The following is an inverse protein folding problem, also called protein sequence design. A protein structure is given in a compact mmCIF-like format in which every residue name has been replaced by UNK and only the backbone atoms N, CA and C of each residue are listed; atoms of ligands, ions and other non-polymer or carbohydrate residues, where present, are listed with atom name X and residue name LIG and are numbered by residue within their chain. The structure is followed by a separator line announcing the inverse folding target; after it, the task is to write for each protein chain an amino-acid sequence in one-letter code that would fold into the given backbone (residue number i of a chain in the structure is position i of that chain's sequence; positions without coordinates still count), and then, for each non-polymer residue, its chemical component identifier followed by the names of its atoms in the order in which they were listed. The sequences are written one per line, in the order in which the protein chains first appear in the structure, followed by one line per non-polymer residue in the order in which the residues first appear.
data_IF_741876054732
#
_entry.id   IF_741876054732
#
_cell.length_a   1.000
_cell.length_b   1.000
_cell.length_c   1.000
_cell.angle_alpha   90.00
_cell.angle_beta   90.00
_cell.angle_gamma   90.00
#
_symmetry.space_group_name_H-M   'P 1'
#
loop_
_entity.id
_entity.type
_entity.pdbx_description
1 polymer ?
#
# COMPACT_ATOMS: atom_id res chain seq x y z
N UNK A 1 4.94 15.92 -16.50
CA UNK A 1 5.84 14.71 -16.44
C UNK A 1 5.92 15.03 -14.85
N UNK A 2 5.61 13.86 -14.58
CA UNK A 2 5.21 13.67 -12.67
C UNK A 2 6.48 13.52 -12.39
N UNK A 3 7.18 13.82 -11.64
CA UNK A 3 8.53 13.37 -11.37
C UNK A 3 8.39 12.03 -10.13
N UNK A 4 8.91 11.28 -10.80
CA UNK A 4 8.76 9.60 -10.32
C UNK A 4 9.29 10.08 -8.97
N UNK A 5 10.50 10.76 -8.39
CA UNK A 5 10.75 10.97 -6.89
C UNK A 5 9.96 11.12 -6.05
N UNK A 6 8.94 12.44 -6.36
CA UNK A 6 8.06 12.73 -5.54
C UNK A 6 7.37 11.91 -5.21
N UNK A 7 6.86 11.14 -5.95
CA UNK A 7 5.74 9.97 -5.25
C UNK A 7 6.10 8.92 -4.07
N UNK A 8 7.67 8.77 -4.55
CA UNK A 8 8.61 7.96 -3.49
C UNK A 8 8.62 8.13 -2.13
N UNK A 9 9.21 9.64 -1.91
CA UNK A 9 8.90 10.55 -0.85
C UNK A 9 7.60 10.75 -0.30
N UNK A 10 6.54 10.75 -1.26
CA UNK A 10 5.24 10.63 -0.21
C UNK A 10 4.98 9.14 0.06
N UNK A 11 5.31 8.33 -0.66
CA UNK A 11 5.15 6.48 -0.56
C UNK A 11 5.99 6.66 1.01
N UNK A 12 6.66 6.86 1.43
CA UNK A 12 7.84 6.21 2.21
C UNK A 12 7.45 6.97 3.73
N UNK A 13 7.29 8.54 3.57
CA UNK A 13 6.28 8.64 4.59
C UNK A 13 4.80 8.69 4.84
N UNK A 14 4.20 7.79 4.04
CA UNK A 14 3.02 7.14 4.35
C UNK A 14 3.36 5.49 5.45
N UNK A 15 4.08 4.99 3.86
CA UNK A 15 4.77 3.26 5.37
C UNK A 15 5.15 3.54 6.65
N UNK A 16 6.00 5.07 6.65
CA UNK A 16 6.71 5.28 7.68
C UNK A 16 5.29 5.33 9.00
N UNK A 17 4.04 6.31 8.85
CA UNK A 17 3.34 6.49 9.43
C UNK A 17 2.34 5.19 9.43
N UNK A 18 2.31 4.27 8.44
CA UNK A 18 1.41 2.79 8.80
C UNK A 18 2.78 1.61 9.56
N UNK A 19 3.82 1.75 9.64
CA UNK A 19 4.21 1.00 10.17
C UNK A 19 4.44 1.59 11.99
N UNK A 20 4.22 2.92 12.09
CA UNK A 20 3.65 3.52 13.70
C UNK A 20 2.46 3.05 14.11
N UNK A 21 1.66 2.96 13.18
CA UNK A 21 0.25 2.38 13.58
C UNK A 21 0.12 0.85 13.08
N UNK A 22 1.15 0.47 12.72
CA UNK A 22 0.50 -1.38 12.34
C UNK A 22 0.27 -2.05 13.53
N UNK A 23 0.71 -1.57 14.64
CA UNK A 23 0.27 -2.76 15.45
C UNK A 23 -1.01 -2.50 16.76
N UNK A 24 -1.60 -1.34 16.36
CA UNK A 24 -2.64 -0.83 16.23
C UNK A 24 -3.66 -1.82 15.60
N UNK A 25 -3.43 -1.20 14.19
CA UNK A 25 -4.44 -1.69 13.17
C UNK A 25 -4.55 -3.10 13.23
N UNK A 26 -3.45 -3.98 13.54
CA UNK A 26 -2.98 -5.04 13.26
C UNK A 26 -4.74 -6.13 14.99
N UNK A 27 -4.52 -5.30 15.83
CA UNK A 27 -5.24 -5.81 17.02
C UNK A 27 -6.73 -5.45 16.71
N UNK A 28 -6.97 -4.06 15.47
CA UNK A 28 -8.28 -3.93 16.07
C UNK A 28 -8.79 -4.79 13.73
N UNK A 29 -7.83 -4.51 13.07
CA UNK A 29 -8.15 -4.46 11.67
C UNK A 29 -7.38 -5.50 11.29
N UNK A 30 -7.04 -6.89 11.64
CA UNK A 30 -6.57 -8.00 11.03
C UNK A 30 -7.32 -7.94 9.72
N UNK A 31 -6.39 -8.41 8.68
CA UNK A 31 -7.07 -8.74 7.62
C UNK A 31 -8.00 -8.04 6.71
N UNK A 32 -7.55 -6.76 7.09
CA UNK A 32 -8.87 -5.37 6.49
C UNK A 32 -7.91 -5.09 5.76
N UNK A 33 -8.41 -4.34 4.36
CA UNK A 33 -7.43 -3.30 3.74
C UNK A 33 -7.65 -1.91 4.44
N UNK A 34 -6.63 -1.19 4.56
CA UNK A 34 -6.65 0.34 5.04
C UNK A 34 -6.15 1.11 3.98
N UNK A 35 -6.42 2.36 3.64
CA UNK A 35 -5.85 3.55 2.72
C UNK A 35 -5.90 4.48 3.98
N UNK A 36 -4.50 5.09 3.75
CA UNK A 36 -3.28 5.50 4.44
C UNK A 36 -3.49 6.56 3.30
N UNK A 37 -3.27 8.41 4.12
CA UNK A 37 -2.90 9.16 3.12
C UNK A 37 -2.11 10.44 4.29
N UNK A 38 -1.42 11.36 3.61
CA UNK A 38 -0.59 12.07 4.49
C UNK A 38 -0.46 11.74 5.88
N UNK A 39 0.19 10.54 5.65
CA UNK A 39 0.34 9.81 7.11
C UNK A 39 -0.90 9.59 8.06
N UNK A 40 -2.08 9.65 7.87
CA UNK A 40 -3.28 9.12 8.59
C UNK A 40 -4.07 7.68 7.63
N UNK A 41 -4.84 7.47 8.63
CA UNK A 41 -5.67 6.63 8.20
C UNK A 41 -7.09 6.76 7.66
N UNK A 42 -7.44 7.06 6.27
CA UNK A 42 -8.29 7.51 5.70
C UNK A 42 -9.59 6.59 5.99
N UNK A 43 -9.31 5.47 6.31
CA UNK A 43 -10.77 4.11 5.65
C UNK A 43 -9.97 3.11 6.20
N UNK A 44 -10.69 2.31 6.60
CA UNK A 44 -11.06 0.59 6.40
C UNK A 44 -11.69 0.35 5.51
N UNK A 45 -11.61 -1.13 5.03
CA UNK A 45 -12.54 -1.90 3.90
C UNK A 45 -12.16 -3.39 4.04
N UNK A 46 -13.54 -4.03 3.42
CA UNK A 46 -13.18 -5.59 3.19
C UNK A 46 -12.20 -6.21 2.37
N UNK A 47 -12.52 -5.23 0.95
CA UNK A 47 -11.30 -5.40 -0.08
C UNK A 47 -11.01 -4.34 -0.81
N UNK A 48 -9.60 -4.89 -1.34
CA UNK A 48 -8.69 -3.97 -2.05
C UNK A 48 -9.74 -3.30 -3.45
N UNK A 49 -10.61 -3.72 -4.26
CA UNK A 49 -11.51 -2.80 -4.86
C UNK A 49 -11.81 -1.67 -4.36
N UNK A 50 -12.70 -2.02 -3.32
CA UNK A 50 -13.64 -1.35 -2.47
C UNK A 50 -12.49 0.16 -1.67
N UNK A 51 -11.20 -0.48 -1.06
CA UNK A 51 -10.58 0.86 -1.02
C UNK A 51 -10.37 2.11 -2.19
N UNK A 52 -9.65 0.83 -3.19
CA UNK A 52 -9.34 1.78 -4.47
C UNK A 52 -10.51 2.42 -4.74
N UNK A 53 -11.82 2.20 -5.22
CA UNK A 53 -13.13 3.24 -5.67
C UNK A 53 -12.93 4.15 -4.59
N UNK A 54 -12.96 4.00 -3.25
CA UNK A 54 -13.28 4.91 -2.36
C UNK A 54 -12.15 6.13 -2.38
N UNK A 55 -11.07 5.90 -2.49
CA UNK A 55 -9.81 6.44 -2.87
C UNK A 55 -9.73 7.28 -4.21
N UNK A 56 -10.16 6.79 -5.35
CA UNK A 56 -10.67 7.60 -6.93
C UNK A 56 -11.88 8.09 -6.13
N UNK A 57 -12.87 7.99 -5.68
CA UNK A 57 -13.68 9.01 -5.21
C UNK A 57 -14.19 10.25 -4.22
N UNK A 58 -12.78 9.77 -3.25
CA UNK A 58 -12.62 10.93 -2.47
C UNK A 58 -11.25 11.80 -2.94
N UNK A 59 -10.42 11.15 -3.37
CA UNK A 59 -8.83 11.95 -4.00
C UNK A 59 -8.13 11.82 -5.28
N UNK A 60 -9.33 11.16 -6.09
CA UNK A 60 -9.19 11.43 -7.80
C UNK A 60 -7.74 10.33 -8.13
N UNK A 61 -6.72 11.27 -8.79
CA UNK A 61 -6.06 10.15 -9.23
C UNK A 61 -4.96 10.48 -8.76
N UNK A 62 -4.45 10.72 -7.14
CA UNK A 62 -3.86 11.08 -6.47
C UNK A 62 -3.06 9.81 -5.60
N UNK A 63 -1.98 10.11 -5.74
CA UNK A 63 -1.17 8.97 -4.47
C UNK A 63 -1.88 9.03 -3.61
N UNK A 64 -1.94 7.76 -3.02
CA UNK A 64 -2.19 6.50 -1.68
C UNK A 64 -1.58 5.88 -1.44
N UNK A 65 -1.74 5.04 -0.17
CA UNK A 65 -1.04 4.41 0.41
C UNK A 65 -2.45 3.23 0.79
N UNK A 66 -2.52 2.29 -0.26
CA UNK A 66 -3.45 1.15 -0.03
C UNK A 66 -2.78 0.01 0.23
N UNK A 67 -3.06 -1.10 1.42
CA UNK A 67 -2.48 -2.05 2.29
C UNK A 67 -3.36 -2.83 3.01
N UNK A 68 -2.76 -4.00 3.04
CA UNK A 68 -3.51 -5.11 3.84
C UNK A 68 -3.14 -5.30 4.73
N UNK A 69 -3.89 -4.88 6.18
CA UNK A 69 -3.39 -5.35 7.31
C UNK A 69 -2.99 -6.79 7.84
N UNK A 70 -2.07 -7.05 7.95
CA UNK A 70 -1.73 -8.78 7.66
C UNK A 70 -0.26 -8.91 8.65
N UNK A 71 -0.40 -10.01 9.74
CA UNK A 71 0.17 -10.18 10.83
C UNK A 71 1.97 -10.52 10.03
N UNK A 72 1.54 -11.23 9.52
CA UNK A 72 2.51 -11.73 7.94
C UNK A 72 2.22 -11.38 6.44
N UNK A 73 3.30 -10.57 6.48
CA UNK A 73 3.62 -10.05 5.06
C UNK A 73 3.68 -11.78 4.29
N UNK A 74 2.61 -12.16 3.51
CA UNK A 74 3.17 -13.28 2.71
C UNK A 74 4.12 -11.94 1.68
N UNK A 75 4.93 -12.91 1.99
CA UNK A 75 5.87 -12.55 0.28
C UNK A 75 5.04 -12.56 -0.56
N UNK A 76 4.97 -12.09 -1.33
CA UNK A 76 4.26 -11.85 -2.47
C UNK A 76 5.48 -12.42 -3.61
N UNK A 77 6.17 -13.50 -3.39
CA UNK A 77 6.42 -14.58 -4.20
C UNK A 77 6.42 -13.66 -5.47
N UNK A 78 6.78 -12.71 -6.10
CA UNK A 78 7.29 -12.31 -7.41
C UNK A 78 8.03 -13.48 -7.94
N UNK A 79 7.47 -14.47 -8.78
CA UNK A 79 8.20 -15.51 -9.61
C UNK A 79 9.45 -14.98 -10.49
N UNK A 80 9.24 -13.92 -10.75
CA UNK A 80 10.44 -13.20 -11.72
C UNK A 80 11.69 -13.86 -11.30
N UNK A 81 12.14 -14.33 -10.28
CA UNK A 81 12.83 -15.05 -10.39
C UNK A 81 13.51 -17.14 -10.48
N UNK A 82 11.98 -16.65 -9.86
CA UNK A 82 11.73 -18.53 -10.03
C UNK A 82 11.86 -19.07 -11.56
N UNK A 83 11.23 -17.94 -12.34
CA UNK A 83 10.92 -18.52 -13.45
C UNK A 83 11.87 -18.09 -14.82
N UNK A 84 12.99 -17.28 -14.41
CA UNK A 84 13.90 -17.01 -15.23
C UNK A 84 13.23 -16.31 -16.48
N UNK A 85 11.99 -15.24 -16.12
CA UNK A 85 11.19 -14.79 -17.16
C UNK A 85 12.11 -13.17 -17.57
N UNK A 86 12.95 -12.88 -16.54
CA UNK A 86 13.50 -11.05 -17.07
C UNK A 86 15.32 -11.71 -17.06
N UNK A 87 15.65 -11.68 -18.65
CA UNK A 87 17.09 -11.76 -18.85
C UNK A 87 17.81 -10.43 -18.59
N UNK A 88 18.76 -10.08 -17.46
CA UNK A 88 19.05 -8.92 -17.30
C UNK A 88 20.05 -8.45 -18.76
N UNK A 89 19.26 -7.28 -19.03
CA UNK A 89 20.08 -6.85 -20.08
C UNK A 89 21.35 -6.10 -19.93
N UNK A 90 22.33 -6.85 -20.60
CA UNK A 90 23.58 -6.71 -21.05
C UNK A 90 24.03 -5.33 -21.30
#
# INVERSE_FOLDING_TARGET
MVAQGEVEEILSRELMAYERMKEELLKNYEGKVVVIRNGELIGVYESEAEALQAALDKFGLEPVLIKRVLRKERPEEMPAYTFGLVSPIT
#
